data_IF_162979705604
#
_entry.id   IF_162979705604
#
_cell.length_a   1.000
_cell.length_b   1.000
_cell.length_c   1.000
_cell.angle_alpha   90.00
_cell.angle_beta   90.00
_cell.angle_gamma   90.00
#
_symmetry.space_group_name_H-M   'P 1'
#
loop_
_entity.id
_entity.type
_entity.pdbx_description
1 polymer ?
#
# COMPACT_ATOMS: atom_id res chain seq x y z
N UNK A 1 10.47 15.77 -5.80
CA UNK A 1 9.53 16.30 -5.48
C UNK A 1 9.22 16.74 -4.16
N UNK A 2 8.89 18.07 -3.41
CA UNK A 2 8.65 18.54 -1.92
C UNK A 2 7.31 19.36 -2.22
N UNK A 3 6.45 19.39 -1.17
CA UNK A 3 5.78 19.68 -0.86
C UNK A 3 6.23 20.42 0.44
N UNK A 4 5.35 22.13 -0.14
CA UNK A 4 6.24 22.83 0.25
C UNK A 4 5.74 22.97 1.73
N UNK A 5 4.29 22.86 2.16
CA UNK A 5 3.39 23.44 3.30
C UNK A 5 4.03 22.00 4.25
N UNK A 6 3.80 20.79 4.00
CA UNK A 6 4.22 19.94 4.71
C UNK A 6 6.11 19.31 5.28
N UNK A 7 6.73 19.78 3.66
CA UNK A 7 7.98 19.51 3.92
C UNK A 7 8.08 17.86 3.43
N UNK A 8 6.80 17.15 2.87
CA UNK A 8 7.46 15.91 2.81
C UNK A 8 7.79 15.59 1.18
N UNK A 9 8.99 14.92 1.57
CA UNK A 9 9.79 14.67 0.60
C UNK A 9 9.62 13.47 -0.45
N UNK A 10 9.33 12.99 -1.71
CA UNK A 10 9.09 12.05 -2.78
C UNK A 10 10.14 12.11 -3.52
N UNK A 11 10.39 10.91 -3.52
CA UNK A 11 12.06 10.45 -4.23
C UNK A 11 11.54 9.29 -4.83
N UNK A 12 11.83 9.65 -5.99
CA UNK A 12 11.82 8.68 -7.14
C UNK A 12 12.81 8.30 -8.18
N UNK A 13 13.58 7.07 -8.68
CA UNK A 13 14.84 7.01 -9.51
C UNK A 13 13.84 7.55 -11.25
N UNK A 14 14.88 8.13 -11.14
CA UNK A 14 14.61 8.68 -12.82
C UNK A 14 15.80 7.68 -13.76
N UNK A 15 15.43 7.34 -14.55
CA UNK A 15 15.92 6.38 -15.81
C UNK A 15 16.68 7.38 -16.75
N UNK A 16 16.55 8.55 -17.02
CA UNK A 16 16.40 9.42 -17.98
C UNK A 16 16.02 11.09 -17.42
N UNK A 17 16.85 12.09 -17.59
CA UNK A 17 16.41 13.36 -17.67
C UNK A 17 15.99 13.90 -18.63
N UNK A 18 15.00 13.41 -19.66
CA UNK A 18 14.16 13.66 -20.36
C UNK A 18 13.06 14.34 -19.94
N UNK A 19 11.86 14.82 -20.79
CA UNK A 19 10.69 15.41 -20.51
C UNK A 19 9.78 14.30 -19.92
N UNK A 20 9.94 13.43 -20.82
CA UNK A 20 9.02 12.22 -21.09
C UNK A 20 9.14 11.38 -20.02
N UNK A 21 10.31 11.09 -19.26
CA UNK A 21 10.71 10.35 -18.11
C UNK A 21 10.29 11.05 -17.58
N UNK A 22 10.65 12.43 -16.76
CA UNK A 22 10.30 13.22 -15.71
C UNK A 22 8.93 13.16 -15.82
N UNK A 23 7.59 13.12 -17.00
CA UNK A 23 6.30 13.46 -16.72
C UNK A 23 5.76 11.98 -15.92
N UNK A 24 6.51 11.05 -16.41
CA UNK A 24 6.04 9.57 -16.15
C UNK A 24 6.08 9.72 -14.17
N UNK A 25 7.41 10.05 -14.16
CA UNK A 25 7.60 10.08 -12.63
C UNK A 25 6.33 11.27 -12.00
N UNK A 26 6.11 12.46 -12.60
CA UNK A 26 5.64 12.76 -11.95
C UNK A 26 3.98 12.36 -12.13
N UNK A 27 3.82 12.17 -13.28
CA UNK A 27 2.21 11.01 -13.21
C UNK A 27 2.09 9.96 -11.95
N UNK A 28 3.18 9.56 -11.44
CA UNK A 28 3.22 8.49 -10.69
C UNK A 28 3.03 8.74 -8.83
N UNK A 29 3.51 10.47 -9.13
CA UNK A 29 3.26 10.88 -7.69
C UNK A 29 1.95 11.28 -7.42
N UNK A 30 1.57 12.24 -8.82
CA UNK A 30 0.02 12.44 -8.35
C UNK A 30 -0.78 11.67 -8.16
N UNK A 31 -0.57 10.87 -8.74
CA UNK A 31 -1.42 9.37 -8.72
C UNK A 31 -1.34 9.13 -7.12
N UNK A 32 -0.90 9.38 -6.43
CA UNK A 32 -0.81 9.08 -4.81
C UNK A 32 -1.00 10.65 -4.14
N UNK A 33 -0.92 11.24 -4.58
CA UNK A 33 -0.96 12.62 -3.33
C UNK A 33 -2.38 13.67 -4.31
N UNK A 34 -2.24 13.55 -5.47
CA UNK A 34 -3.11 14.71 -5.94
C UNK A 34 -2.29 15.81 -7.17
N UNK A 35 -3.14 16.25 -8.16
CA UNK A 35 -2.89 16.75 -8.97
C UNK A 35 -2.57 18.36 -7.88
N UNK A 36 -1.24 18.80 -8.30
CA UNK A 36 -0.71 20.37 -7.23
C UNK A 36 -1.40 21.44 -8.21
N UNK A 37 -1.86 22.61 -7.53
CA UNK A 37 -2.18 23.47 -8.15
C UNK A 37 -1.27 24.57 -9.01
N UNK A 38 -0.19 24.25 -7.71
CA UNK A 38 1.15 25.47 -8.16
C UNK A 38 2.17 24.48 -8.05
N UNK A 39 3.17 24.57 -9.21
CA UNK A 39 4.27 23.49 -9.39
C UNK A 39 5.56 24.85 -9.64
N UNK A 40 6.47 24.77 -8.44
CA UNK A 40 7.78 25.74 -9.13
C UNK A 40 8.90 24.99 -9.63
N UNK A 41 9.98 25.23 -10.11
CA UNK A 41 11.04 24.93 -10.94
C UNK A 41 11.86 25.76 -11.42
N UNK A 42 13.16 25.41 -11.60
CA UNK A 42 14.48 26.14 -12.28
C UNK A 42 13.57 26.44 -13.87
N UNK A 43 14.28 26.81 -14.63
CA UNK A 43 14.20 27.07 -15.79
C UNK A 43 15.03 25.92 -16.71
N UNK A 44 15.43 25.26 -16.00
CA UNK A 44 16.28 24.21 -16.89
C UNK A 44 15.68 23.08 -17.75
N UNK A 45 16.35 22.61 -18.22
CA UNK A 45 15.78 21.30 -19.20
C UNK A 45 15.38 20.05 -17.95
N UNK A 46 14.77 19.45 -18.28
CA UNK A 46 13.55 19.63 -18.97
C UNK A 46 11.99 20.06 -19.10
N UNK A 47 12.33 21.04 -17.47
CA UNK A 47 11.04 21.99 -17.23
C UNK A 47 10.69 22.97 -18.30
N UNK A 48 11.48 23.31 -19.01
CA UNK A 48 11.04 24.81 -19.84
C UNK A 48 11.14 24.30 -21.54
N UNK A 49 10.67 22.82 -21.59
CA UNK A 49 10.55 22.15 -22.75
C UNK A 49 8.70 22.53 -23.26
N UNK A 50 8.94 22.70 -24.30
CA UNK A 50 7.57 22.85 -24.52
C UNK A 50 6.89 21.63 -24.20
N UNK A 51 6.96 20.30 -24.04
CA UNK A 51 6.22 19.07 -23.75
C UNK A 51 6.24 19.70 -22.41
N UNK A 52 6.77 19.85 -21.48
CA UNK A 52 6.38 20.65 -20.05
C UNK A 52 5.25 21.86 -19.81
N UNK A 53 5.57 22.18 -20.52
CA UNK A 53 4.58 23.49 -20.73
C UNK A 53 3.14 23.07 -21.01
N UNK A 54 2.89 22.29 -22.20
CA UNK A 54 1.61 21.43 -22.72
C UNK A 54 1.37 20.57 -21.51
N UNK A 55 1.93 19.75 -20.64
CA UNK A 55 1.70 19.04 -19.62
C UNK A 55 1.28 19.53 -18.74
N UNK A 56 1.66 21.08 -18.22
CA UNK A 56 1.73 22.02 -17.26
C UNK A 56 -0.10 22.03 -17.58
N UNK A 57 -0.24 22.91 -18.62
CA UNK A 57 -1.33 22.99 -19.46
C UNK A 57 -2.69 22.12 -19.42
N UNK A 58 -2.25 21.12 -19.81
CA UNK A 58 -3.62 20.16 -19.43
C UNK A 58 -3.68 19.02 -18.51
N UNK A 59 -2.91 19.41 -17.37
CA UNK A 59 -3.18 19.14 -16.31
C UNK A 59 -3.74 20.28 -15.06
N UNK A 60 -3.60 21.34 -15.77
CA UNK A 60 -4.16 22.47 -14.75
C UNK A 60 -3.46 23.06 -13.69
N UNK A 61 -1.82 22.58 -14.27
CA UNK A 61 -0.60 22.86 -13.43
C UNK A 61 -0.71 24.67 -13.75
N UNK A 62 -0.05 25.08 -12.07
CA UNK A 62 0.25 26.40 -12.85
C UNK A 62 1.82 26.41 -11.95
N UNK A 63 2.77 25.99 -13.38
CA UNK A 63 4.01 26.24 -13.60
C UNK A 63 4.65 27.63 -13.67
N UNK A 64 5.03 27.92 -11.92
CA UNK A 64 6.35 28.86 -11.67
C UNK A 64 7.51 28.84 -11.94
N UNK A 65 7.83 29.67 -12.76
CA UNK A 65 9.32 29.67 -13.03
C UNK A 65 10.41 30.69 -12.35
N UNK A 66 11.29 29.44 -11.02
CA UNK A 66 12.11 30.24 -9.93
C UNK A 66 13.16 30.71 -10.96
N UNK A 67 13.16 32.66 -10.75
CA UNK A 67 14.34 32.81 -11.21
C UNK A 67 15.79 32.14 -10.71
N UNK A 68 16.99 32.73 -11.10
CA UNK A 68 18.05 32.30 -10.84
C UNK A 68 18.66 32.17 -9.43
N UNK A 69 17.42 33.10 -8.88
CA UNK A 69 18.16 34.08 -7.65
C UNK A 69 16.94 34.36 -6.89
N UNK A 70 15.83 33.53 -6.57
CA UNK A 70 15.45 33.74 -5.32
C UNK A 70 15.69 32.85 -3.87
N UNK A 71 16.54 33.26 -3.10
CA UNK A 71 17.30 32.94 -2.69
C UNK A 71 16.43 32.26 -1.37
N UNK A 72 15.54 33.05 -0.65
CA UNK A 72 14.30 32.56 0.35
C UNK A 72 13.33 30.85 -0.15
N UNK A 73 12.88 31.03 -1.57
CA UNK A 73 12.12 29.85 -1.46
C UNK A 73 13.57 28.51 -2.18
N UNK A 74 14.49 29.03 -2.98
CA UNK A 74 15.28 28.35 -3.02
C UNK A 74 16.17 27.68 -2.27
N UNK A 75 16.33 28.41 -0.99
CA UNK A 75 17.23 28.06 0.25
C UNK A 75 16.74 27.32 1.28
N UNK A 76 15.33 27.06 1.32
CA UNK A 76 14.90 26.38 1.73
C UNK A 76 14.96 25.09 1.19
N UNK A 77 14.15 24.91 -0.36
CA UNK A 77 14.42 23.41 -1.01
C UNK A 77 15.58 22.83 -1.10
N UNK A 78 16.87 23.72 -1.37
CA UNK A 78 17.98 23.13 -1.40
C UNK A 78 18.36 22.76 0.05
N UNK A 79 18.58 23.18 1.16
CA UNK A 79 18.55 22.71 2.87
C UNK A 79 17.71 21.58 2.83
N UNK A 80 16.42 21.06 2.39
CA UNK A 80 15.68 19.64 2.39
C UNK A 80 16.43 19.35 1.50
N UNK A 81 16.65 18.84 0.24
CA UNK A 81 17.59 18.42 -0.71
C UNK A 81 18.92 18.11 0.23
N UNK A 82 19.34 19.04 0.69
CA UNK A 82 20.77 18.35 0.88
C UNK A 82 20.59 17.36 2.34
N UNK A 83 19.62 17.55 3.39
CA UNK A 83 19.34 16.95 4.19
C UNK A 83 19.01 15.55 3.95
N UNK A 84 18.35 15.12 2.87
CA UNK A 84 17.80 13.65 2.66
C UNK A 84 18.72 13.56 1.74
N UNK A 85 19.90 14.00 1.06
CA UNK A 85 20.95 13.23 0.33
C UNK A 85 21.93 13.50 1.64
N UNK A 86 22.44 13.46 2.55
CA UNK A 86 23.10 13.31 3.56
C UNK A 86 22.36 12.29 4.39
N UNK A 87 20.93 12.37 4.81
CA UNK A 87 20.82 10.83 5.59
C UNK A 87 20.90 9.73 4.41
N UNK A 88 20.32 9.94 2.88
CA UNK A 88 20.80 8.48 2.21
C UNK A 88 22.09 8.23 1.61
N UNK A 89 23.04 9.33 2.22
CA UNK A 89 24.40 8.69 1.53
C UNK A 89 24.62 8.30 2.70
N UNK A 90 24.51 8.71 4.49
CA UNK A 90 24.83 7.76 5.27
C UNK A 90 24.24 6.47 5.91
N UNK A 91 23.02 6.43 5.35
CA UNK A 91 22.25 5.21 4.97
C UNK A 91 22.94 4.02 4.09
N UNK A 92 23.61 4.83 2.62
CA UNK A 92 24.29 3.86 1.45
C UNK A 92 25.40 3.17 2.75
N UNK A 93 26.31 4.09 3.02
CA UNK A 93 27.39 3.96 3.88
C UNK A 93 27.32 3.12 5.22
N UNK A 94 26.58 3.13 5.99
CA UNK A 94 25.96 2.32 6.87
C UNK A 94 25.02 0.68 6.51
N UNK A 95 25.17 0.55 4.96
CA UNK A 95 24.42 -0.35 4.79
C UNK A 95 22.69 -0.50 5.08
N UNK A 96 22.44 0.64 5.21
CA UNK A 96 20.63 0.65 5.81
C UNK A 96 20.05 1.08 4.46
N UNK A 97 18.65 0.43 4.78
CA UNK A 97 17.75 0.19 3.71
C UNK A 97 17.75 2.11 3.41
N UNK A 98 17.30 2.66 1.89
CA UNK A 98 17.04 3.67 1.42
C UNK A 98 15.43 3.96 1.92
N UNK A 99 14.39 3.04 1.72
CA UNK A 99 13.42 3.25 1.70
C UNK A 99 13.10 3.36 3.69
N UNK A 100 13.75 2.76 4.82
CA UNK A 100 13.72 3.05 5.80
C UNK A 100 14.33 4.17 6.19
N UNK A 101 15.22 4.93 5.85
CA UNK A 101 15.51 6.15 6.30
C UNK A 101 15.07 7.20 5.69
N UNK A 102 13.95 6.89 4.27
CA UNK A 102 12.96 7.98 3.93
C UNK A 102 11.66 7.82 4.58
N UNK A 103 11.57 7.06 4.94
CA UNK A 103 10.53 7.25 6.31
C UNK A 103 10.74 7.37 7.34
N UNK A 104 11.84 7.49 8.38
CA UNK A 104 12.25 8.12 9.14
C UNK A 104 12.32 9.31 9.30
N UNK A 105 12.86 9.83 7.88
CA UNK A 105 12.75 11.28 7.57
C UNK A 105 11.59 11.97 7.60
N UNK A 106 10.50 10.82 7.20
CA UNK A 106 9.17 11.46 6.74
C UNK A 106 8.25 11.79 8.12
N UNK A 107 8.85 10.79 9.15
CA UNK A 107 7.88 10.91 10.65
C UNK A 107 8.42 11.79 11.41
N UNK A 108 10.07 12.43 11.27
CA UNK A 108 10.75 13.15 12.19
C UNK A 108 10.05 14.34 11.94
N UNK A 109 9.38 14.91 13.51
CA UNK A 109 8.83 16.41 13.67
C UNK A 109 9.59 17.15 13.68
N UNK A 110 9.63 18.69 13.25
CA UNK A 110 10.56 19.71 13.61
C UNK A 110 10.09 20.20 14.61
N UNK A 111 11.08 20.84 15.44
CA UNK A 111 11.02 21.99 17.10
C UNK A 111 9.65 21.79 17.41
N UNK A 112 8.97 22.88 16.36
CA UNK A 112 7.88 23.13 17.03
C UNK A 112 6.54 22.73 15.68
N UNK A 113 6.89 21.64 15.03
CA UNK A 113 6.15 21.59 13.79
C UNK A 113 5.87 19.95 13.77
N UNK A 114 4.76 19.26 13.52
CA UNK A 114 4.32 17.92 13.15
C UNK A 114 5.11 17.54 11.81
N UNK A 115 5.79 16.07 11.96
CA UNK A 115 6.29 15.81 11.32
C UNK A 115 5.36 15.68 9.61
N UNK A 116 6.40 15.46 8.21
CA UNK A 116 5.88 16.12 7.09
C UNK A 116 4.96 15.06 6.64
N UNK A 117 4.92 13.57 7.46
CA UNK A 117 4.02 12.80 6.91
C UNK A 117 2.73 13.54 7.48
N UNK A 118 2.73 13.32 9.23
CA UNK A 118 1.21 13.84 9.83
C UNK A 118 1.20 15.29 9.32
N UNK A 119 1.35 16.27 8.89
CA UNK A 119 1.08 17.13 8.00
C UNK A 119 0.19 17.04 6.50
N UNK A 120 0.89 16.03 6.35
CA UNK A 120 0.03 15.66 4.51
C UNK A 120 -0.89 14.86 5.00
N UNK A 121 -0.61 13.54 5.18
CA UNK A 121 -1.90 13.02 5.90
C UNK A 121 -2.83 12.96 6.77
N UNK A 122 -2.50 13.78 7.71
CA UNK A 122 -3.31 14.25 8.84
C UNK A 122 -3.12 12.92 10.30
N UNK A 123 -2.31 12.32 9.92
CA UNK A 123 -1.96 11.04 11.30
C UNK A 123 -0.62 10.58 10.93
N UNK A 124 -0.58 10.07 12.11
CA UNK A 124 0.50 9.71 12.23
C UNK A 124 0.85 7.99 11.88
N UNK A 125 2.58 8.09 10.86
CA UNK A 125 2.89 6.93 10.39
C UNK A 125 3.26 5.65 11.33
N UNK A 126 2.51 4.45 11.18
CA UNK A 126 3.43 3.02 12.33
C UNK A 126 4.32 2.92 11.28
N UNK A 127 5.75 2.96 12.45
CA UNK A 127 7.06 2.39 12.53
C UNK A 127 7.60 1.33 12.61
N UNK A 128 8.98 0.96 13.00
CA UNK A 128 9.44 0.18 13.79
C UNK A 128 9.69 0.40 15.11
N UNK A 129 9.23 1.15 15.30
CA UNK A 129 9.52 2.06 17.08
C UNK A 129 7.75 1.43 17.57
N UNK A 130 7.48 1.30 18.79
CA UNK A 130 6.16 0.76 19.26
C UNK A 130 5.79 2.45 19.41
N UNK A 131 4.44 2.55 18.68
CA UNK A 131 3.63 3.56 19.24
C UNK A 131 2.38 2.76 19.85
N UNK A 132 1.78 3.95 20.54
CA UNK A 132 0.60 3.60 21.31
C UNK A 132 -0.57 3.33 20.19
N UNK A 133 -1.59 2.66 19.78
CA UNK A 133 -2.64 2.43 18.92
C UNK A 133 -3.28 3.70 18.74
N UNK A 134 -3.41 4.48 20.05
CA UNK A 134 -4.39 5.91 20.25
C UNK A 134 -3.71 6.81 19.23
N UNK A 135 -2.94 7.25 18.94
CA UNK A 135 -1.74 7.59 18.71
C UNK A 135 -1.75 7.59 17.46
N UNK A 136 -2.00 6.49 16.73
CA UNK A 136 -2.13 6.35 14.95
C UNK A 136 -4.01 6.53 14.13
N UNK A 137 -4.59 6.82 15.25
CA UNK A 137 -5.77 6.88 14.92
C UNK A 137 -6.16 7.88 13.79
N UNK A 138 -6.71 7.96 12.62
CA UNK A 138 -6.75 9.10 11.49
C UNK A 138 -7.69 9.85 12.21
N UNK A 139 -7.73 11.20 11.51
CA UNK A 139 -8.54 12.03 12.43
C UNK A 139 -9.90 11.96 11.72
N UNK A 140 -10.87 11.49 11.29
CA UNK A 140 -12.07 10.88 10.41
C UNK A 140 -12.37 9.68 11.55
N UNK A 141 -13.67 9.37 11.42
CA UNK A 141 -14.64 8.47 11.99
C UNK A 141 -14.27 7.23 11.35
N UNK A 142 -13.23 6.57 11.60
CA UNK A 142 -12.99 5.11 11.09
C UNK A 142 -14.40 4.24 11.46
N UNK A 143 -14.52 3.94 12.78
CA UNK A 143 -15.70 3.13 12.64
C UNK A 143 -17.11 3.46 12.25
N UNK A 144 -17.29 4.25 11.92
CA UNK A 144 -18.46 4.83 11.00
C UNK A 144 -18.46 4.06 9.47
N UNK A 145 -16.90 4.31 9.13
CA UNK A 145 -16.77 3.45 7.55
C UNK A 145 -16.61 2.01 7.30
N UNK A 146 -16.53 1.16 9.11
CA UNK A 146 -16.24 0.21 9.27
C UNK A 146 -17.26 -0.36 9.16
N UNK A 147 -18.61 0.10 9.89
CA UNK A 147 -19.82 -0.37 9.97
C UNK A 147 -20.56 -0.49 8.22
N UNK A 148 -20.33 0.71 7.66
CA UNK A 148 -20.83 0.81 5.84
C UNK A 148 -20.13 0.02 5.44
N UNK A 149 -19.11 -0.74 5.57
CA UNK A 149 -18.13 -1.39 4.77
C UNK A 149 -18.67 -3.24 5.47
N UNK A 150 -18.96 -3.01 6.55
CA UNK A 150 -19.46 -4.52 6.97
C UNK A 150 -21.11 -4.36 6.76
N UNK A 151 -21.66 -3.62 6.46
CA UNK A 151 -23.16 -3.58 5.78
C UNK A 151 -23.30 -3.94 4.31
N UNK A 152 -22.03 -3.38 3.58
CA UNK A 152 -22.06 -3.76 2.35
C UNK A 152 -21.40 -4.81 1.42
N UNK A 153 -20.76 -5.54 2.70
CA UNK A 153 -20.17 -6.92 2.94
C UNK A 153 -21.05 -8.45 2.94
N UNK A 154 -22.18 -7.53 3.81
CA UNK A 154 -23.11 -8.66 4.08
C UNK A 154 -24.30 -8.72 3.27
N UNK A 155 -24.62 -7.75 2.66
CA UNK A 155 -25.35 -7.62 1.33
C UNK A 155 -24.54 -8.12 0.27
N UNK A 156 -23.00 -7.96 -0.18
CA UNK A 156 -22.93 -8.93 -1.04
C UNK A 156 -22.64 -10.45 -0.72
N UNK A 157 -22.46 -10.82 0.04
CA UNK A 157 -22.31 -12.36 0.47
C UNK A 157 -23.89 -12.60 0.49
N UNK A 158 -24.84 -11.88 0.62
CA UNK A 158 -26.04 -12.26 0.35
C UNK A 158 -26.49 -12.78 -0.84
N UNK A 159 -25.91 -11.75 -1.58
CA UNK A 159 -26.35 -12.23 -3.00
C UNK A 159 -25.46 -12.95 -3.51
N UNK A 160 -23.70 -13.15 -3.14
CA UNK A 160 -23.02 -14.32 -3.45
C UNK A 160 -23.67 -15.83 -3.34
N UNK A 161 -23.96 -15.90 -1.97
CA UNK A 161 -24.27 -16.83 -1.01
C UNK A 161 -26.41 -17.03 -1.69
N UNK A 162 -26.74 -16.47 -2.95
CA UNK A 162 -28.55 -16.99 -2.93
C UNK A 162 -27.98 -18.17 -3.75
N UNK A 163 -27.59 -18.87 -4.53
CA UNK A 163 -27.76 -19.97 -4.83
C UNK A 163 -26.80 -21.24 -4.57
N UNK A 164 -25.69 -20.72 -3.42
CA UNK A 164 -25.65 -21.71 -2.33
C UNK A 164 -25.94 -22.25 -1.44
N UNK A 165 -26.03 -23.47 -1.55
CA UNK A 165 -26.66 -24.79 -0.52
C UNK A 165 -25.76 -25.25 0.54
N UNK A 166 -26.40 -25.10 1.45
CA UNK A 166 -26.01 -25.12 2.96
C UNK A 166 -25.03 -26.38 3.30
N UNK A 167 -24.00 -26.94 2.88
CA UNK A 167 -23.74 -28.23 3.02
C UNK A 167 -23.34 -28.72 4.79
N UNK A 168 -24.21 -29.76 4.92
CA UNK A 168 -23.50 -30.08 6.31
C UNK A 168 -22.55 -30.25 6.68
N UNK A 169 -22.01 -29.74 7.94
CA UNK A 169 -20.86 -29.67 8.36
C UNK A 169 -20.25 -31.25 8.97
N UNK A 170 -19.21 -31.29 8.43
CA UNK A 170 -17.95 -32.59 8.22
C UNK A 170 -17.44 -32.98 9.95
N UNK A 171 -17.99 -34.39 10.22
CA UNK A 171 -17.46 -34.74 11.26
C UNK A 171 -16.06 -35.34 11.42
N UNK A 172 -15.72 -35.17 12.89
CA UNK A 172 -14.22 -35.72 13.22
C UNK A 172 -14.67 -37.29 12.83
N UNK A 173 -13.11 -37.73 11.85
CA UNK A 173 -12.95 -38.49 11.45
C UNK A 173 -14.07 -39.56 10.83
N UNK A 174 -14.21 -38.87 10.05
CA UNK A 174 -15.29 -38.91 8.68
C UNK A 174 -14.44 -39.33 7.48
N UNK A 175 -14.24 -40.24 6.88
CA UNK A 175 -14.07 -40.68 5.49
C UNK A 175 -14.36 -39.43 4.49
N UNK A 176 -13.76 -38.71 3.43
CA UNK A 176 -14.04 -37.79 2.89
C UNK A 176 -13.22 -37.97 1.52
N UNK A 177 -13.85 -37.63 -0.06
CA UNK A 177 -13.00 -37.87 -0.63
C UNK A 177 -12.65 -35.93 -1.30
N UNK A 178 -11.09 -35.61 -0.95
CA UNK A 178 -10.75 -34.59 -0.85
C UNK A 178 -9.50 -34.28 -2.49
N UNK A 179 -9.55 -32.98 -2.87
CA UNK A 179 -8.58 -32.93 -4.71
C UNK A 179 -7.74 -32.09 -4.04
N UNK A 180 -6.52 -32.40 -4.08
CA UNK A 180 -5.25 -31.65 -3.62
C UNK A 180 -4.91 -30.47 -4.70
N UNK A 181 -5.34 -30.62 -5.99
CA UNK A 181 -5.59 -29.44 -7.07
C UNK A 181 -6.20 -29.97 -8.13
N UNK A 182 -6.97 -29.17 -8.64
CA UNK A 182 -8.23 -28.76 -9.23
C UNK A 182 -8.11 -29.87 -10.78
N UNK A 183 -6.72 -30.48 -11.12
CA UNK A 183 -6.40 -31.49 -12.01
C UNK A 183 -5.84 -32.51 -11.64
N UNK A 184 -5.68 -32.59 -10.86
CA UNK A 184 -4.87 -34.00 -10.15
C UNK A 184 -6.51 -35.06 -9.59
N UNK A 185 -6.19 -36.53 -9.24
CA UNK A 185 -7.03 -37.14 -9.12
C UNK A 185 -7.57 -36.66 -7.78
N UNK A 186 -8.84 -37.51 -7.11
CA UNK A 186 -9.17 -37.12 -5.84
C UNK A 186 -8.88 -38.35 -5.35
N UNK A 187 -8.56 -38.12 -3.82
CA UNK A 187 -7.74 -38.52 -2.61
C UNK A 187 -8.51 -39.13 -1.82
N UNK A 188 -8.37 -39.83 -1.08
CA UNK A 188 -9.52 -40.48 0.04
C UNK A 188 -8.64 -40.15 1.41
N UNK A 189 -9.38 -39.50 2.50
CA UNK A 189 -8.57 -39.07 3.45
C UNK A 189 -9.02 -39.20 4.72
N UNK A 190 -9.17 -38.83 6.26
CA UNK A 190 -10.14 -38.67 7.22
C UNK A 190 -9.83 -37.05 8.04
N UNK A 191 -11.45 -36.80 8.24
CA UNK A 191 -11.02 -35.54 9.24
C UNK A 191 -10.28 -35.24 10.30
N UNK A 192 -9.15 -34.92 10.65
CA UNK A 192 -8.74 -35.04 11.75
C UNK A 192 -8.99 -33.76 12.33
N UNK A 193 -9.36 -32.89 11.91
CA UNK A 193 -9.49 -31.39 12.68
C UNK A 193 -10.48 -30.25 12.00
N UNK A 194 -11.55 -30.12 12.54
CA UNK A 194 -12.06 -28.43 12.17
C UNK A 194 -11.29 -27.33 12.14
N UNK A 195 -11.30 -26.42 11.22
CA UNK A 195 -10.56 -25.44 10.96
C UNK A 195 -11.27 -23.91 11.52
N UNK A 196 -11.09 -23.24 12.21
CA UNK A 196 -11.71 -22.04 12.65
C UNK A 196 -12.37 -21.12 11.32
N UNK A 197 -11.64 -21.50 10.01
CA UNK A 197 -12.61 -20.76 9.23
C UNK A 197 -13.59 -21.56 8.73
N UNK A 198 -14.73 -21.24 8.31
CA UNK A 198 -15.61 -22.01 7.94
C UNK A 198 -15.92 -22.89 6.68
N UNK A 199 -16.53 -23.75 6.45
CA UNK A 199 -16.19 -25.12 5.99
C UNK A 199 -14.93 -25.20 5.39
N UNK A 200 -13.30 -25.15 6.54
CA UNK A 200 -12.01 -25.65 6.45
C UNK A 200 -11.86 -26.74 7.17
N UNK A 201 -11.58 -27.65 6.55
CA UNK A 201 -11.11 -28.84 7.35
C UNK A 201 -9.70 -30.29 6.94
N UNK A 202 -9.20 -29.64 8.38
CA UNK A 202 -7.67 -30.89 8.10
C UNK A 202 -8.07 -32.05 7.71
N UNK A 203 -6.99 -32.64 6.88
CA UNK A 203 -7.35 -34.10 6.59
C UNK A 203 -6.12 -34.68 6.53
N UNK A 204 -6.27 -36.18 7.12
CA UNK A 204 -4.97 -37.16 7.41
C UNK A 204 -5.22 -37.69 5.65
N UNK A 205 -4.12 -38.07 5.60
CA UNK A 205 -3.92 -39.39 3.94
C UNK A 205 -3.56 -40.79 5.35
N UNK A 206 -3.91 -41.55 5.01
CA UNK A 206 -3.87 -43.10 5.39
C UNK A 206 -2.70 -43.44 6.12
N UNK A 207 -1.06 -42.49 4.98
CA UNK A 207 0.21 -42.28 5.47
C UNK A 207 0.43 -40.51 5.44
N UNK A 208 0.70 -41.04 7.07
CA UNK A 208 1.18 -39.97 7.59
C UNK A 208 1.56 -38.41 7.05
N UNK A 209 0.83 -38.08 6.00
CA UNK A 209 0.88 -36.72 5.74
C UNK A 209 0.30 -35.36 5.60
N UNK A 210 0.36 -34.70 6.54
CA UNK A 210 -0.77 -33.49 7.14
C UNK A 210 -0.61 -32.44 5.99
N UNK A 211 -1.40 -32.33 4.66
CA UNK A 211 -1.75 -30.87 4.41
C UNK A 211 -2.77 -30.43 5.04
N UNK A 212 -2.27 -29.03 5.17
CA UNK A 212 -3.12 -27.71 5.66
C UNK A 212 -3.62 -27.37 4.25
N UNK A 213 -5.13 -28.23 4.15
CA UNK A 213 -5.30 -27.73 2.81
C UNK A 213 -6.62 -26.39 2.62
N UNK A 214 -6.17 -25.16 2.64
CA UNK A 214 -6.74 -24.22 3.05
C UNK A 214 -7.29 -23.89 1.11
N UNK A 215 -8.53 -24.85 1.02
CA UNK A 215 -9.17 -24.68 -0.27
C UNK A 215 -10.62 -24.64 -0.06
N UNK A 216 -11.59 -23.72 -0.30
CA UNK A 216 -13.13 -23.90 -0.53
C UNK A 216 -12.99 -24.72 -1.62
N UNK A 217 -12.69 -26.46 -0.85
CA UNK A 217 -13.06 -27.43 -2.54
C UNK A 217 -14.05 -28.12 -1.78
N UNK A 218 -14.73 -29.01 -2.89
CA UNK A 218 -16.35 -29.21 -2.98
C UNK A 218 -15.74 -30.86 -2.33
N UNK A 219 -16.01 -31.20 -1.34
CA UNK A 219 -15.14 -32.03 -0.81
C UNK A 219 -17.07 -32.92 -0.23
N UNK A 220 -16.94 -34.18 -1.75
CA UNK A 220 -18.05 -34.91 -1.14
C UNK A 220 -17.77 -35.82 -0.33
N UNK A 221 -19.03 -36.07 0.45
CA UNK A 221 -19.38 -37.07 1.48
C UNK A 221 -19.83 -38.40 0.51
N UNK A 222 -19.02 -39.02 0.17
CA UNK A 222 -19.78 -40.20 -0.67
C UNK A 222 -21.01 -40.93 0.70
N UNK A 223 -22.52 -41.07 -0.04
CA UNK A 223 -23.44 -41.79 0.14
C UNK A 223 -22.70 -43.12 -0.52
N UNK A 224 -22.74 -44.03 0.20
CA UNK A 224 -22.26 -45.47 -0.88
C UNK A 224 -22.43 -45.57 -2.09
N UNK A 225 -22.25 -46.50 -2.88
CA UNK A 225 -22.27 -46.79 -3.92
C UNK A 225 -22.50 -48.26 -4.12
#
# INVERSE_FOLDING_TARGET
>A
MIDYLSKYVELKPLNSTTAQSVITVMKSIYATHGIPEDLVSDDGPPSNSNLMTNFFREWDIKHHVAPPHFPRANGQIERTVQTVKNSLTKAAEGGRDLYVVLLDYRIQPAKDMPSPAELLMGRKLRTFMPSHPGQIKPTFDVERAREALRKRQIVQNKYANKHATVLPVLQLNAKVWFKHKMKKPWKQGTIIQVDPQPRSYITGETDFTFDKATLRMIIHVGQEL
#
